data_IF_256070814713
#
_entry.id   IF_256070814713
#
_cell.length_a   1.000
_cell.length_b   1.000
_cell.length_c   1.000
_cell.angle_alpha   90.00
_cell.angle_beta   90.00
_cell.angle_gamma   90.00
#
_symmetry.space_group_name_H-M   'P 1'
#
loop_
_entity.id
_entity.type
_entity.pdbx_description
1 polymer ?
#
# COMPACT_ATOMS: atom_id res chain seq x y z
N UNK A 1 60.27 29.57 18.92
CA UNK A 1 59.27 29.34 19.85
C UNK A 1 58.41 29.61 19.28
N UNK A 2 56.83 28.77 18.85
CA UNK A 2 56.28 28.31 18.79
C UNK A 2 56.11 27.10 17.68
N UNK A 3 56.03 25.86 17.78
CA UNK A 3 55.39 25.22 16.90
C UNK A 3 54.09 24.69 16.72
N UNK A 4 53.15 24.94 15.73
CA UNK A 4 52.00 24.15 15.83
C UNK A 4 51.56 22.96 16.62
N UNK A 5 51.00 22.39 17.02
CA UNK A 5 50.32 21.30 18.10
C UNK A 5 49.42 20.88 17.27
N UNK A 6 48.88 19.64 16.07
CA UNK A 6 48.41 19.06 16.17
C UNK A 6 47.57 18.21 16.61
N UNK A 7 46.01 18.06 16.95
CA UNK A 7 45.47 17.03 17.23
C UNK A 7 45.43 15.71 17.09
N UNK A 8 45.40 14.61 18.06
CA UNK A 8 45.84 13.30 18.21
C UNK A 8 44.67 12.64 17.33
N UNK A 9 45.32 11.96 16.27
CA UNK A 9 44.09 10.45 15.33
C UNK A 9 43.98 9.63 16.36
N UNK A 10 42.51 10.36 17.15
CA UNK A 10 42.12 8.59 17.54
C UNK A 10 41.70 7.31 16.40
N UNK A 11 42.35 7.01 15.61
CA UNK A 11 42.18 5.57 14.86
C UNK A 11 41.55 4.46 15.86
N UNK A 12 40.17 4.47 16.28
CA UNK A 12 39.70 3.66 16.94
C UNK A 12 39.35 2.49 16.14
N UNK A 13 39.86 1.71 16.33
CA UNK A 13 39.90 0.48 15.39
C UNK A 13 38.11 -0.27 16.03
N UNK A 14 37.53 -0.12 14.38
CA UNK A 14 36.32 -0.93 14.16
C UNK A 14 36.53 -2.26 14.23
N UNK A 15 37.03 -2.94 15.57
CA UNK A 15 36.24 -4.42 15.09
C UNK A 15 35.72 -5.00 14.00
N UNK A 16 35.63 -5.55 13.24
CA UNK A 16 34.83 -6.04 11.80
C UNK A 16 34.16 -7.92 13.29
N UNK A 17 32.81 -7.17 13.25
CA UNK A 17 31.65 -7.81 14.05
C UNK A 17 31.21 -8.80 13.16
N UNK A 18 32.29 -10.15 13.01
CA UNK A 18 31.48 -11.35 12.69
C UNK A 18 29.90 -10.97 12.40
N UNK A 19 29.23 -11.63 11.35
CA UNK A 19 27.56 -11.61 11.31
C UNK A 19 27.14 -12.60 12.16
N UNK A 20 26.55 -11.79 13.09
CA UNK A 20 25.52 -12.83 14.17
C UNK A 20 24.66 -13.71 13.38
N UNK A 21 24.49 -15.08 14.25
CA UNK A 21 23.77 -16.05 13.29
C UNK A 21 21.89 -15.36 13.81
N UNK A 22 21.38 -15.54 12.44
CA UNK A 22 20.15 -14.95 12.52
C UNK A 22 19.35 -15.35 13.58
N UNK A 23 18.57 -14.94 14.64
CA UNK A 23 17.53 -15.24 15.93
C UNK A 23 17.01 -16.72 15.06
N UNK A 24 16.70 -17.75 15.90
CA UNK A 24 15.78 -18.43 15.99
C UNK A 24 14.70 -18.03 15.63
N UNK A 25 14.10 -18.76 14.37
CA UNK A 25 12.37 -18.42 14.21
C UNK A 25 11.77 -19.56 14.08
N UNK A 26 10.39 -19.19 14.97
CA UNK A 26 9.63 -20.47 15.41
C UNK A 26 8.14 -20.06 14.38
N UNK A 27 7.63 -21.09 13.84
CA UNK A 27 6.70 -20.95 12.94
C UNK A 27 5.52 -21.91 13.55
N UNK A 28 4.39 -21.14 13.95
CA UNK A 28 3.23 -21.36 13.91
C UNK A 28 1.90 -21.37 13.21
N UNK A 29 1.31 -22.59 13.03
CA UNK A 29 0.62 -23.00 11.52
C UNK A 29 -1.15 -23.18 12.33
N UNK A 30 -2.01 -22.55 12.19
CA UNK A 30 -3.21 -22.47 12.55
C UNK A 30 -4.20 -22.37 11.53
N UNK A 31 -5.66 -22.15 11.87
CA UNK A 31 -6.74 -21.71 10.95
C UNK A 31 -7.35 -21.20 12.17
N UNK A 32 -8.20 -20.08 11.17
CA UNK A 32 -9.23 -19.18 11.51
C UNK A 32 -10.32 -19.52 10.79
N UNK A 33 -11.65 -19.63 11.59
CA UNK A 33 -12.49 -19.11 11.49
C UNK A 33 -12.99 -17.79 10.47
N UNK A 34 -13.57 -17.75 9.30
CA UNK A 34 -14.01 -16.83 8.57
C UNK A 34 -15.59 -16.34 8.66
N UNK A 35 -15.83 -15.32 9.37
CA UNK A 35 -17.35 -15.30 8.99
C UNK A 35 -17.55 -14.88 7.54
N UNK A 36 -17.01 -14.30 6.45
CA UNK A 36 -17.38 -14.08 5.22
C UNK A 36 -17.33 -14.89 4.36
N UNK A 37 -16.64 -15.81 4.51
CA UNK A 37 -16.19 -17.35 3.86
C UNK A 37 -17.18 -18.52 4.28
N UNK A 38 -17.70 -18.47 5.94
CA UNK A 38 -18.30 -19.48 6.08
C UNK A 38 -17.35 -20.64 6.82
N UNK A 39 -15.74 -20.58 6.20
CA UNK A 39 -14.92 -21.82 6.18
C UNK A 39 -13.67 -21.48 7.32
N UNK A 40 -12.74 -22.28 7.44
CA UNK A 40 -11.55 -22.14 8.18
C UNK A 40 -10.46 -22.00 7.10
N UNK A 41 -9.76 -20.77 7.67
CA UNK A 41 -8.60 -20.50 6.68
C UNK A 41 -7.54 -20.59 7.14
N UNK A 42 -6.46 -21.19 6.55
CA UNK A 42 -5.27 -21.23 7.04
C UNK A 42 -4.70 -20.07 7.67
N UNK A 43 -3.64 -19.87 8.25
CA UNK A 43 -3.04 -18.77 8.94
C UNK A 43 -1.93 -19.29 9.50
N UNK A 44 -1.05 -17.85 10.03
CA UNK A 44 0.54 -18.61 10.44
C UNK A 44 1.25 -17.11 11.16
N UNK A 45 2.09 -17.41 12.28
CA UNK A 45 2.29 -16.88 12.94
C UNK A 45 4.12 -16.97 12.97
N UNK A 46 5.15 -16.42 12.67
CA UNK A 46 6.46 -16.19 12.84
C UNK A 46 6.77 -15.73 14.53
N UNK A 47 7.34 -16.13 14.93
CA UNK A 47 7.66 -15.71 16.29
C UNK A 47 9.33 -15.68 16.21
N UNK A 48 10.22 -14.36 16.76
CA UNK A 48 11.85 -14.70 16.82
C UNK A 48 11.90 -14.20 18.25
N UNK A 49 12.76 -14.70 18.81
CA UNK A 49 13.87 -14.47 20.02
C UNK A 49 15.07 -14.74 20.07
N UNK A 50 16.04 -14.12 20.29
CA UNK A 50 15.69 -12.61 21.05
C UNK A 50 15.41 -11.39 20.02
N UNK A 51 14.57 -10.66 19.78
CA UNK A 51 14.19 -9.58 18.78
C UNK A 51 15.23 -8.62 19.13
N UNK A 52 16.23 -8.45 18.68
CA UNK A 52 17.33 -7.46 19.06
C UNK A 52 16.74 -5.86 18.76
N UNK A 53 15.91 -5.47 17.82
CA UNK A 53 15.04 -4.34 17.35
C UNK A 53 14.26 -3.92 18.47
N UNK A 54 13.66 -4.73 19.51
CA UNK A 54 12.60 -4.28 20.49
C UNK A 54 13.68 -3.97 21.56
N UNK A 55 14.74 -4.39 22.11
CA UNK A 55 15.41 -4.31 22.92
C UNK A 55 16.27 -2.77 22.86
N UNK A 56 16.12 -1.87 21.87
CA UNK A 56 16.86 -0.53 22.04
C UNK A 56 16.83 0.91 23.02
N UNK A 57 17.11 0.44 23.80
CA UNK A 57 16.86 1.23 25.20
C UNK A 57 17.31 2.40 24.89
N UNK A 58 18.83 2.74 24.69
CA UNK A 58 19.80 3.80 23.77
C UNK A 58 18.65 4.47 23.05
N UNK A 59 18.22 3.96 22.08
CA UNK A 59 16.96 4.79 20.80
C UNK A 59 15.74 5.90 21.70
N UNK A 60 14.98 4.90 22.86
CA UNK A 60 14.40 5.27 23.45
C UNK A 60 14.63 6.27 24.13
N UNK A 61 15.80 5.97 25.16
CA UNK A 61 16.05 7.34 25.65
C UNK A 61 16.74 8.87 25.07
N UNK A 62 17.02 8.56 23.89
CA UNK A 62 17.14 9.88 23.30
C UNK A 62 15.84 10.09 22.92
N UNK A 63 15.13 9.28 22.12
CA UNK A 63 13.76 10.02 21.90
C UNK A 63 12.71 10.80 22.94
N UNK A 64 12.90 9.92 23.83
CA UNK A 64 12.14 10.92 25.35
C UNK A 64 12.91 11.92 25.64
N UNK A 65 13.96 12.41 25.83
CA UNK A 65 14.71 13.45 25.97
C UNK A 65 14.84 14.31 24.77
N UNK A 66 14.08 14.35 23.77
CA UNK A 66 14.12 15.47 22.83
C UNK A 66 14.52 15.61 21.90
N UNK A 67 16.09 14.38 21.64
CA UNK A 67 17.08 14.71 21.31
C UNK A 67 16.84 14.15 19.94
N UNK A 68 16.38 13.20 19.45
CA UNK A 68 15.74 12.41 18.04
C UNK A 68 14.26 12.94 17.79
N UNK A 69 14.21 12.65 16.51
CA UNK A 69 12.90 13.50 15.70
C UNK A 69 12.10 12.69 15.29
N UNK A 70 12.40 11.21 15.13
CA UNK A 70 12.34 10.33 14.31
C UNK A 70 11.83 8.93 15.11
N UNK A 71 10.76 8.65 15.37
CA UNK A 71 10.55 7.29 16.46
C UNK A 71 10.37 6.43 15.06
N UNK A 72 11.30 6.11 15.19
CA UNK A 72 11.29 3.82 14.39
C UNK A 72 10.44 3.55 14.66
N UNK A 73 9.81 2.37 14.07
CA UNK A 73 9.34 1.36 14.68
C UNK A 73 9.78 0.18 15.40
N UNK A 74 10.82 0.07 15.83
CA UNK A 74 11.58 -0.51 17.01
C UNK A 74 10.96 -0.12 18.44
N UNK A 75 10.78 1.14 18.58
CA UNK A 75 10.30 2.13 19.68
C UNK A 75 8.72 1.78 19.88
N UNK A 76 8.33 1.09 21.31
CA UNK A 76 6.89 0.85 21.23
C UNK A 76 6.10 2.12 21.56
N UNK A 77 6.09 3.15 20.81
CA UNK A 77 5.34 4.54 20.63
C UNK A 77 3.60 3.97 20.45
N UNK A 78 3.19 5.05 20.79
CA UNK A 78 1.30 5.35 20.60
C UNK A 78 1.07 5.71 19.42
N UNK A 79 0.28 5.49 18.54
CA UNK A 79 -0.35 5.80 17.15
C UNK A 79 -1.57 5.78 17.06
N UNK A 80 -2.38 6.89 16.46
CA UNK A 80 -3.44 7.32 15.26
C UNK A 80 -3.04 7.18 14.43
N UNK A 81 -3.64 6.48 13.33
CA UNK A 81 -3.18 6.28 11.99
C UNK A 81 -5.05 6.89 11.06
N UNK A 82 -4.76 8.20 10.87
CA UNK A 82 -5.68 8.49 9.61
C UNK A 82 -5.44 8.98 8.37
N UNK A 83 -6.97 9.03 7.86
CA UNK A 83 -5.91 9.60 5.99
C UNK A 83 -7.51 10.50 5.84
N UNK A 84 -6.99 11.39 4.91
CA UNK A 84 -8.30 12.17 3.85
C UNK A 84 -8.42 11.53 3.42
N UNK A 85 -9.63 11.07 3.04
CA UNK A 85 -10.40 10.58 1.40
C UNK A 85 -10.10 11.78 0.16
N UNK A 86 -9.54 11.92 -0.47
CA UNK A 86 -9.91 12.88 -2.13
C UNK A 86 -11.74 12.60 -2.00
N UNK A 87 -11.99 13.73 -3.45
CA UNK A 87 -13.19 13.27 -3.86
C UNK A 87 -13.99 12.02 -4.28
N UNK A 88 -15.42 11.89 -4.15
CA UNK A 88 -15.65 10.30 -5.13
C UNK A 88 -15.77 10.46 -6.53
N UNK A 89 -14.57 10.14 -7.44
CA UNK A 89 -14.49 9.85 -8.71
C UNK A 89 -15.71 9.34 -9.31
N UNK A 90 -17.07 9.75 -9.13
CA UNK A 90 -18.17 9.44 -9.97
C UNK A 90 -17.77 9.33 -11.17
N UNK A 91 -17.89 8.45 -12.16
CA UNK A 91 -18.00 8.53 -13.46
C UNK A 91 -18.63 9.31 -13.92
N UNK A 92 -19.53 10.58 -13.99
CA UNK A 92 -20.41 10.77 -14.56
C UNK A 92 -20.29 12.09 -14.58
N UNK A 93 -19.51 13.35 -14.61
CA UNK A 93 -19.52 14.29 -14.17
C UNK A 93 -18.82 15.18 -15.44
N UNK A 94 -18.80 16.26 -16.18
CA UNK A 94 -18.15 16.95 -16.77
C UNK A 94 -16.74 17.33 -16.84
N UNK A 95 -15.37 17.28 -17.22
CA UNK A 95 -14.29 17.55 -17.31
C UNK A 95 -14.27 18.82 -16.51
N UNK A 96 -14.60 19.99 -16.65
CA UNK A 96 -14.67 21.04 -16.00
C UNK A 96 -15.25 21.31 -14.70
N UNK A 97 -16.43 20.76 -14.62
CA UNK A 97 -17.07 20.08 -13.12
C UNK A 97 -16.23 19.39 -11.85
N UNK A 98 -15.89 18.39 -12.81
CA UNK A 98 -15.03 17.50 -12.29
C UNK A 98 -13.45 17.99 -11.81
N UNK A 99 -12.61 19.33 -12.43
CA UNK A 99 -11.50 20.23 -12.12
C UNK A 99 -12.40 21.16 -11.10
N UNK A 100 -12.95 21.50 -11.40
CA UNK A 100 -13.67 22.96 -10.06
C UNK A 100 -13.77 22.18 -8.90
N UNK A 101 -14.55 20.81 -8.79
CA UNK A 101 -14.60 19.80 -7.73
C UNK A 101 -13.34 19.58 -6.48
N UNK A 102 -11.96 18.93 -7.57
CA UNK A 102 -10.62 19.17 -6.99
C UNK A 102 -10.24 19.96 -6.05
N UNK A 103 -10.19 21.65 -7.33
CA UNK A 103 -9.75 22.90 -6.75
C UNK A 103 -10.62 23.39 -5.30
N UNK A 104 -11.83 23.29 -5.51
CA UNK A 104 -12.17 23.34 -4.14
C UNK A 104 -11.66 22.55 -3.00
N UNK A 105 -11.69 21.01 -3.44
CA UNK A 105 -11.04 20.36 -2.32
C UNK A 105 -9.92 20.43 -1.83
N UNK A 106 -8.94 21.43 -2.89
CA UNK A 106 -7.57 21.63 -2.64
C UNK A 106 -7.08 22.77 -2.26
N UNK A 107 -8.08 24.00 -1.71
CA UNK A 107 -8.21 24.95 -1.31
C UNK A 107 -8.57 24.69 0.43
N UNK A 108 -9.73 23.68 0.38
CA UNK A 108 -10.15 23.70 1.86
C UNK A 108 -9.11 22.40 2.43
N UNK A 109 -8.26 21.81 1.76
CA UNK A 109 -7.10 20.66 2.00
C UNK A 109 -6.64 21.47 2.56
N UNK A 110 -5.79 22.63 2.10
CA UNK A 110 -4.72 23.52 2.23
C UNK A 110 -4.77 24.34 3.54
N UNK A 111 -5.79 24.84 3.52
CA UNK A 111 -6.36 25.46 5.04
C UNK A 111 -6.48 24.75 6.06
N UNK A 112 -7.07 23.20 5.97
CA UNK A 112 -6.63 22.26 7.16
C UNK A 112 -4.93 21.71 7.67
N UNK A 113 -4.63 21.92 6.41
CA UNK A 113 -2.92 21.54 6.75
C UNK A 113 -1.91 22.95 7.27
N UNK A 114 -2.96 24.48 7.33
CA UNK A 114 -2.34 25.45 7.53
C UNK A 114 -2.63 25.38 9.14
N UNK A 115 -4.00 24.78 9.58
CA UNK A 115 -4.17 24.78 11.11
C UNK A 115 -3.69 23.77 11.18
N UNK A 116 -2.72 22.76 10.93
CA UNK A 116 -1.69 22.13 11.60
C UNK A 116 -0.45 22.67 11.62
N UNK A 117 0.08 23.71 10.54
CA UNK A 117 1.10 24.41 10.98
C UNK A 117 0.89 25.69 11.79
N UNK A 118 0.03 25.91 12.08
CA UNK A 118 -0.14 26.58 13.30
C UNK A 118 0.11 26.54 14.39
N UNK A 119 0.23 24.81 14.69
CA UNK A 119 0.43 24.04 16.09
C UNK A 119 1.51 24.18 15.92
N UNK A 120 2.55 23.81 14.94
CA UNK A 120 3.94 23.25 15.44
C UNK A 120 4.89 24.45 15.61
N UNK A 121 6.13 23.68 16.39
CA UNK A 121 7.08 24.17 16.36
C UNK A 121 7.98 25.95 15.88
N UNK A 122 8.06 26.56 15.82
CA UNK A 122 8.30 27.77 14.69
C UNK A 122 9.77 26.84 14.78
N UNK A 123 10.53 26.58 15.19
CA UNK A 123 12.00 25.75 14.80
C UNK A 123 11.64 24.85 13.85
N UNK A 124 10.69 24.28 13.73
CA UNK A 124 10.13 22.88 13.01
C UNK A 124 9.73 23.51 12.16
N UNK A 125 9.72 24.76 12.13
CA UNK A 125 8.38 25.77 11.18
C UNK A 125 9.71 26.07 9.54
N UNK A 126 10.11 24.58 9.60
CA UNK A 126 10.59 24.85 8.05
C UNK A 126 9.53 24.58 7.31
N UNK A 127 8.98 25.14 6.16
CA UNK A 127 7.73 25.19 5.56
C UNK A 127 7.55 23.42 5.50
N UNK A 128 6.45 23.17 5.89
CA UNK A 128 5.82 22.00 5.42
C UNK A 128 5.47 21.96 4.02
N UNK A 129 6.63 21.44 3.64
CA UNK A 129 6.84 21.60 2.05
C UNK A 129 5.61 20.53 1.50
N UNK A 130 4.73 21.15 1.14
CA UNK A 130 3.65 21.04 0.01
C UNK A 130 4.60 21.56 -0.45
N UNK A 131 5.11 20.98 -1.93
CA UNK A 131 5.97 21.55 -2.87
C UNK A 131 4.72 22.40 -3.48
N UNK A 132 4.98 23.43 -3.65
CA UNK A 132 3.78 24.53 -5.02
C UNK A 132 3.58 23.77 -5.93
N UNK A 133 3.24 22.39 -6.05
CA UNK A 133 3.03 21.99 -6.99
C UNK A 133 2.27 20.96 -6.59
N UNK A 134 0.65 20.79 -7.14
CA UNK A 134 -0.32 21.56 -8.05
C UNK A 134 -0.20 19.52 -7.96
N UNK A 135 -1.86 19.58 -7.99
CA UNK A 135 -2.76 18.30 -8.51
C UNK A 135 -2.06 17.66 -9.99
N UNK A 136 -0.82 16.69 -9.88
CA UNK A 136 -0.71 15.22 -10.48
C UNK A 136 -2.04 15.43 -11.53
N UNK A 137 -2.77 16.07 -12.39
CA UNK A 137 -4.23 16.00 -12.85
C UNK A 137 -3.63 14.65 -13.79
N UNK A 138 -2.57 14.44 -14.43
CA UNK A 138 -2.37 13.54 -15.30
C UNK A 138 -2.29 12.03 -14.52
N UNK A 139 -2.44 11.69 -13.28
CA UNK A 139 -2.93 10.61 -12.85
C UNK A 139 -4.53 10.32 -12.73
N UNK A 140 -4.79 11.67 -12.58
CA UNK A 140 -6.54 11.38 -13.13
C UNK A 140 -7.06 11.16 -14.37
N UNK A 141 -6.13 11.31 -15.49
CA UNK A 141 -6.01 10.80 -16.82
C UNK A 141 -5.84 9.39 -16.90
N UNK A 142 -5.26 8.78 -16.30
CA UNK A 142 -4.57 7.63 -16.61
C UNK A 142 -3.09 7.80 -17.30
N UNK A 143 -2.62 8.96 -17.29
CA UNK A 143 -1.52 8.96 -18.54
C UNK A 143 -0.23 8.96 -17.52
N UNK A 144 -0.14 9.10 -16.06
CA UNK A 144 0.98 8.45 -15.18
C UNK A 144 0.05 7.67 -14.19
N UNK A 145 0.85 6.25 -13.90
CA UNK A 145 0.64 5.41 -12.38
C UNK A 145 1.09 5.90 -11.44
N UNK A 146 0.10 5.63 -10.20
CA UNK A 146 0.38 5.68 -8.90
C UNK A 146 1.62 6.19 -8.57
N UNK A 147 2.41 6.44 -7.62
CA UNK A 147 3.12 6.44 -7.13
C UNK A 147 3.33 6.47 -5.86
N UNK A 148 4.46 5.73 -5.27
CA UNK A 148 4.65 5.73 -3.50
C UNK A 148 4.84 7.35 -2.91
N UNK A 149 4.35 7.68 -2.46
CA UNK A 149 4.54 9.29 -2.02
C UNK A 149 5.43 8.82 -0.48
N UNK A 150 6.44 10.28 -0.21
CA UNK A 150 7.51 9.84 0.46
C UNK A 150 6.55 10.87 1.59
N UNK A 151 6.86 9.77 2.85
CA UNK A 151 6.63 10.90 4.29
C UNK A 151 7.91 11.48 4.79
N UNK A 152 6.97 12.93 5.82
CA UNK A 152 7.66 13.59 6.49
C UNK A 152 6.98 14.04 8.36
N UNK A 153 7.43 14.80 8.94
CA UNK A 153 7.71 14.46 10.14
C UNK A 153 7.57 16.11 11.07
N UNK A 154 6.61 16.48 11.25
CA UNK A 154 7.02 17.82 12.22
C UNK A 154 6.26 17.63 13.78
N UNK A 155 6.65 18.43 14.63
CA UNK A 155 6.72 18.39 15.87
C UNK A 155 5.31 19.20 16.41
N UNK A 156 4.42 18.90 17.39
CA UNK A 156 3.34 19.82 17.75
C UNK A 156 3.78 19.68 19.15
N UNK A 157 4.11 21.00 20.18
CA UNK A 157 4.41 20.71 21.36
C UNK A 157 2.82 20.57 21.82
N UNK A 158 2.57 20.38 22.85
CA UNK A 158 1.30 19.93 23.89
C UNK A 158 1.32 21.08 25.34
N UNK A 159 0.31 22.01 25.33
CA UNK A 159 0.42 23.18 26.83
C UNK A 159 -0.52 22.54 27.32
N UNK A 160 -0.31 22.06 29.02
CA UNK A 160 -1.54 21.93 29.42
C UNK A 160 -1.09 22.87 30.24
N UNK A 161 -1.99 23.93 30.56
CA UNK A 161 -2.02 24.88 31.75
C UNK A 161 -2.00 24.76 33.50
N UNK A 162 -2.09 23.72 33.95
CA UNK A 162 -2.21 22.94 35.09
C UNK A 162 -0.70 21.67 34.89
N UNK A 163 0.14 21.72 34.50
CA UNK A 163 1.20 20.94 34.01
C UNK A 163 2.18 21.35 34.97
N UNK A 164 2.38 20.36 36.05
CA UNK A 164 3.63 20.74 36.56
C UNK A 164 5.26 21.28 36.10
N UNK A 165 4.87 22.93 35.87
CA UNK A 165 6.22 23.24 35.26
C UNK A 165 7.04 23.75 36.45
N UNK A 166 7.87 22.63 36.64
CA UNK A 166 8.88 22.93 37.26
C UNK A 166 9.84 21.64 38.01
N UNK A 167 10.71 21.10 37.33
CA UNK A 167 11.98 20.64 38.49
C UNK A 167 12.65 22.06 38.41
N UNK A 168 12.22 22.82 39.63
CA UNK A 168 13.56 24.11 39.89
C UNK A 168 14.48 23.50 40.16
N UNK A 169 15.69 22.78 39.57
CA UNK A 169 16.83 22.70 40.42
C UNK A 169 17.57 24.06 39.76
N UNK A 170 18.08 25.03 40.92
CA UNK A 170 18.77 26.07 40.26
C UNK A 170 20.19 25.72 40.31
N UNK A 171 20.97 26.08 38.60
CA UNK A 171 20.41 27.61 38.19
C UNK A 171 18.83 27.10 36.91
N UNK A 172 18.82 26.19 37.00
CA UNK A 172 17.88 25.45 35.65
C UNK A 172 16.53 25.36 35.90
N UNK A 173 15.80 26.12 34.93
CA UNK A 173 13.88 25.50 35.44
C UNK A 173 13.98 24.60 33.86
N UNK A 174 13.52 23.23 34.09
CA UNK A 174 13.35 22.73 32.65
C UNK A 174 11.97 22.41 33.28
N UNK A 175 11.51 22.74 31.62
CA UNK A 175 10.12 23.03 31.50
C UNK A 175 9.74 21.02 31.04
N UNK A 176 9.31 20.12 31.14
CA UNK A 176 8.35 19.30 30.58
C UNK A 176 7.70 19.24 29.66
N UNK A 177 8.74 19.41 28.55
CA UNK A 177 7.99 19.61 26.97
C UNK A 177 7.32 18.28 27.02
N UNK A 178 6.30 18.62 26.65
CA UNK A 178 4.87 17.50 25.89
C UNK A 178 5.19 17.79 24.78
N UNK A 179 5.07 16.60 23.67
CA UNK A 179 4.76 16.82 22.70
C UNK A 179 4.36 15.91 21.82
N UNK A 180 3.71 16.09 19.99
CA UNK A 180 3.37 14.62 19.77
C UNK A 180 4.26 14.77 18.23
N UNK A 181 4.03 13.73 17.76
CA UNK A 181 4.85 13.77 16.30
C UNK A 181 3.61 13.31 15.22
N UNK A 182 3.42 14.63 14.16
CA UNK A 182 2.86 13.96 12.97
C UNK A 182 3.70 13.59 11.88
N UNK A 183 3.27 12.41 11.54
CA UNK A 183 4.29 11.57 10.18
C UNK A 183 3.24 11.81 9.21
N UNK A 184 3.46 12.68 8.09
CA UNK A 184 2.29 12.78 7.27
C UNK A 184 3.13 13.11 5.85
N UNK A 185 1.85 13.02 4.59
CA UNK A 185 2.55 12.41 2.92
C UNK A 185 3.12 13.73 2.32
N UNK A 186 4.19 13.85 2.15
CA UNK A 186 4.60 15.27 1.67
C UNK A 186 3.95 15.81 0.14
N UNK A 187 3.57 14.84 -0.31
CA UNK A 187 2.13 15.05 -1.54
C UNK A 187 0.87 14.96 -1.49
N UNK A 188 0.32 15.33 -2.08
CA UNK A 188 -0.89 14.98 -2.42
C UNK A 188 -1.40 14.82 -3.69
N UNK A 189 -2.15 13.93 -4.03
CA UNK A 189 -2.65 12.89 -5.00
C UNK A 189 -3.97 12.79 -4.95
N UNK A 190 -4.56 13.11 -6.36
CA UNK A 190 -6.17 13.12 -6.31
C UNK A 190 -6.57 11.87 -6.26
N UNK A 191 -5.97 10.52 -6.47
CA UNK A 191 -6.70 9.34 -7.03
C UNK A 191 -6.20 8.71 -5.75
N UNK A 192 -5.19 8.99 -4.63
CA UNK A 192 -5.17 8.64 -3.29
C UNK A 192 -5.23 9.34 -2.11
N UNK A 193 -5.54 8.66 -1.02
CA UNK A 193 -5.34 9.01 0.12
C UNK A 193 -4.29 10.06 0.68
N UNK A 194 -4.66 11.05 1.80
CA UNK A 194 -3.17 11.59 2.32
C UNK A 194 -3.26 10.81 3.89
N UNK A 195 -2.42 10.68 4.39
CA UNK A 195 -2.12 9.56 5.94
C UNK A 195 -1.87 10.69 6.64
N UNK A 196 -2.52 10.61 7.78
CA UNK A 196 -1.70 11.40 9.07
C UNK A 196 -1.80 10.51 9.98
N UNK A 197 -0.69 10.43 10.61
CA UNK A 197 -0.15 9.50 11.43
C UNK A 197 0.12 10.54 13.01
N UNK A 198 -0.23 10.51 13.91
CA UNK A 198 -0.31 10.75 15.39
C UNK A 198 0.63 10.40 16.00
N UNK A 199 1.83 10.37 15.96
CA UNK A 199 2.59 9.26 17.76
C UNK A 199 2.94 10.38 18.54
N UNK A 200 2.96 9.31 19.83
CA UNK A 200 3.24 9.69 20.80
C UNK A 200 3.45 8.77 21.94
N UNK A 201 4.51 9.50 23.17
CA UNK A 201 4.88 8.47 23.74
C UNK A 201 5.24 8.38 25.40
N UNK A 202 5.58 10.25 25.44
CA UNK A 202 5.40 10.66 26.51
C UNK A 202 4.57 11.77 27.27
N UNK A 203 3.38 11.87 27.10
CA UNK A 203 2.71 12.98 27.51
C UNK A 203 1.42 12.22 27.70
N UNK A 204 0.66 13.36 28.35
CA UNK A 204 -0.66 12.84 28.76
C UNK A 204 -1.89 12.94 27.95
N UNK A 205 -2.56 11.82 28.25
CA UNK A 205 -3.41 11.12 26.99
C UNK A 205 -4.69 12.37 27.12
N UNK A 206 -5.26 12.92 27.65
CA UNK A 206 -6.09 13.96 27.67
C UNK A 206 -5.73 14.65 26.22
N UNK A 207 -4.55 15.45 26.51
CA UNK A 207 -3.44 16.70 25.65
C UNK A 207 -3.67 15.86 24.24
N UNK A 208 -3.31 14.63 24.27
CA UNK A 208 -3.48 14.16 22.70
C UNK A 208 -5.27 13.89 22.17
N UNK A 209 -5.82 13.69 22.84
CA UNK A 209 -7.83 13.56 22.91
C UNK A 209 -7.84 14.68 22.13
N UNK A 210 -7.44 15.69 22.98
CA UNK A 210 -7.97 17.03 22.63
C UNK A 210 -7.50 18.36 21.45
N UNK A 211 -6.22 17.31 20.98
CA UNK A 211 -5.62 17.41 20.04
C UNK A 211 -6.12 16.85 18.72
N UNK A 212 -6.46 15.45 18.89
CA UNK A 212 -7.02 14.72 17.53
C UNK A 212 -8.59 15.17 17.58
N UNK A 213 -9.19 15.39 18.70
CA UNK A 213 -10.80 15.92 18.42
C UNK A 213 -10.68 17.70 17.92
N UNK A 214 -9.73 18.33 17.92
CA UNK A 214 -9.96 19.05 17.23
C UNK A 214 -9.01 19.20 15.98
N UNK A 215 -8.03 18.51 15.72
CA UNK A 215 -8.09 18.25 14.36
C UNK A 215 -9.40 17.69 13.56
N UNK A 216 -9.98 16.86 14.25
CA UNK A 216 -11.36 15.76 13.83
C UNK A 216 -12.29 17.18 13.36
N UNK A 217 -12.46 18.09 14.96
CA UNK A 217 -13.19 19.08 14.42
C UNK A 217 -13.14 20.07 12.90
N UNK A 218 -12.05 20.04 13.00
CA UNK A 218 -11.53 21.29 11.90
C UNK A 218 -11.22 20.65 10.62
N UNK A 219 -11.18 19.68 10.68
CA UNK A 219 -11.58 18.42 9.20
C UNK A 219 -12.72 18.82 8.74
N UNK A 220 -13.58 18.09 9.99
CA UNK A 220 -15.45 18.84 9.72
C UNK A 220 -15.80 19.76 9.15
N UNK A 221 -15.09 21.03 9.91
CA UNK A 221 -15.28 22.21 9.32
C UNK A 221 -15.07 22.60 8.08
N UNK A 222 -13.88 22.21 7.24
CA UNK A 222 -13.53 22.02 6.01
C UNK A 222 -14.11 21.43 5.19
N UNK A 223 -15.17 20.51 5.67
CA UNK A 223 -15.61 19.38 5.00
C UNK A 223 -14.97 18.51 4.27
N UNK A 224 -13.91 18.03 5.09
CA UNK A 224 -13.11 17.06 4.63
C UNK A 224 -13.14 15.88 5.20
N UNK A 225 -13.15 14.48 4.29
CA UNK A 225 -13.66 13.57 5.20
C UNK A 225 -12.37 12.69 5.59
N UNK A 226 -12.05 12.81 6.92
CA UNK A 226 -11.14 12.48 7.93
C UNK A 226 -11.35 10.86 8.10
N UNK A 227 -10.71 9.74 8.00
CA UNK A 227 -11.43 8.14 8.72
C UNK A 227 -10.10 8.03 9.44
N UNK A 228 -10.41 7.46 10.86
CA UNK A 228 -9.46 6.32 11.10
C UNK A 228 -9.12 5.28 10.22
N UNK A 229 -7.94 5.10 10.40
CA UNK A 229 -7.25 3.67 9.71
C UNK A 229 -7.08 2.74 10.72
N UNK A 230 -7.74 1.71 10.28
CA UNK A 230 -7.08 0.29 10.55
C UNK A 230 -5.53 0.10 11.00
N UNK A 231 -5.30 -0.78 12.46
CA UNK A 231 -4.10 -0.33 12.73
C UNK A 231 -3.00 -1.46 11.85
N UNK A 232 -3.23 -2.11 10.93
CA UNK A 232 -3.07 -3.38 9.91
C UNK A 232 -2.72 -2.49 8.68
N UNK A 233 -2.99 -1.28 8.49
CA UNK A 233 -2.57 -0.50 7.08
C UNK A 233 -1.18 -0.56 6.71
N UNK A 234 -0.10 0.01 7.61
CA UNK A 234 1.05 -0.59 7.71
C UNK A 234 2.08 -1.84 7.36
N UNK A 235 1.10 -3.25 7.66
CA UNK A 235 1.46 -4.34 7.88
C UNK A 235 1.72 -4.63 6.20
N UNK A 236 3.62 -4.53 5.97
CA UNK A 236 3.75 -5.49 4.90
C UNK A 236 3.39 -7.08 4.49
N UNK A 237 3.06 -7.71 5.56
CA UNK A 237 2.69 -9.38 5.05
C UNK A 237 1.34 -9.26 4.76
N UNK A 238 0.74 -10.58 5.27
CA UNK A 238 -0.49 -11.22 5.12
C UNK A 238 -0.50 -11.81 6.59
N UNK A 239 0.40 -11.75 7.62
CA UNK A 239 0.16 -12.62 8.84
C UNK A 239 0.00 -11.03 9.41
N UNK A 240 -1.01 -10.08 8.81
CA UNK A 240 -1.06 -8.88 9.84
C UNK A 240 -1.55 -8.68 11.35
N UNK A 241 -2.40 -9.80 11.68
CA UNK A 241 -2.74 -10.01 13.23
C UNK A 241 -3.08 -11.43 13.25
N UNK A 242 -3.00 -12.09 14.63
CA UNK A 242 -3.26 -13.48 14.77
C UNK A 242 -4.59 -13.59 15.11
N UNK A 243 -5.72 -12.72 14.78
CA UNK A 243 -7.09 -12.80 15.07
C UNK A 243 -8.10 -12.18 13.67
N UNK A 244 -6.83 -12.57 12.87
CA UNK A 244 -7.43 -11.33 11.39
C UNK A 244 -7.01 -12.38 9.96
N UNK A 245 -8.09 -13.01 9.58
CA UNK A 245 -7.97 -13.68 8.37
C UNK A 245 -7.81 -13.02 7.10
N UNK A 246 -7.53 -12.83 6.28
CA UNK A 246 -6.92 -12.27 4.87
C UNK A 246 -7.90 -13.48 3.71
N UNK A 247 -8.14 -13.25 2.62
CA UNK A 247 -9.17 -14.16 2.14
C UNK A 247 -8.10 -13.69 0.75
N UNK A 248 -7.93 -14.45 0.53
CA UNK A 248 -7.25 -14.78 -1.10
C UNK A 248 -7.78 -15.13 -2.07
N UNK A 249 -7.59 -14.49 -3.39
CA UNK A 249 -8.34 -14.62 -4.68
C UNK A 249 -7.62 -14.80 -5.88
N UNK A 250 -7.16 -15.69 -6.56
CA UNK A 250 -5.89 -15.60 -7.41
C UNK A 250 -6.65 -14.79 -9.14
N UNK A 251 -5.81 -14.32 -9.13
CA UNK A 251 -5.89 -13.83 -10.88
C UNK A 251 -4.62 -14.09 -11.54
N UNK A 252 -5.21 -13.68 -12.70
CA UNK A 252 -4.41 -14.47 -14.15
C UNK A 252 -3.41 -13.54 -14.90
N UNK A 253 -4.46 -12.56 -15.63
CA UNK A 253 -4.17 -11.89 -16.59
C UNK A 253 -4.05 -10.08 -15.80
N UNK A 254 -3.03 -9.37 -16.26
CA UNK A 254 -2.81 -8.15 -15.93
C UNK A 254 -4.27 -6.89 -16.53
N UNK A 255 -5.19 -7.66 -17.65
CA UNK A 255 -6.58 -6.87 -17.69
C UNK A 255 -7.21 -7.08 -16.54
N UNK A 256 -7.58 -8.81 -15.91
CA UNK A 256 -8.40 -9.14 -14.75
C UNK A 256 -7.82 -7.83 -13.50
N UNK A 257 -6.62 -7.97 -13.36
CA UNK A 257 -6.20 -6.83 -12.14
C UNK A 257 -6.75 -4.94 -13.05
N UNK A 258 -7.08 -4.50 -13.99
CA UNK A 258 -7.17 -3.32 -14.83
C UNK A 258 -9.21 -3.41 -14.24
N UNK A 259 -9.80 -4.61 -14.59
CA UNK A 259 -11.01 -4.74 -14.33
C UNK A 259 -11.59 -4.35 -12.96
N UNK A 260 -10.64 -4.92 -12.06
CA UNK A 260 -10.37 -5.37 -10.54
C UNK A 260 -10.63 -3.87 -9.92
N UNK A 261 -9.71 -3.39 -10.46
CA UNK A 261 -9.32 -2.05 -9.73
C UNK A 261 -9.92 -0.81 -9.93
N UNK A 262 -10.64 -1.27 -11.08
CA UNK A 262 -11.66 0.34 -11.50
C UNK A 262 -13.20 -0.47 -11.20
N UNK A 263 -13.45 -1.41 -11.26
CA UNK A 263 -14.65 -2.12 -10.31
C UNK A 263 -14.22 -1.81 -8.32
N UNK A 264 -13.35 -1.56 -8.11
CA UNK A 264 -13.10 -1.14 -6.76
C UNK A 264 -12.87 0.18 -6.66
N UNK A 265 -13.02 1.22 -7.66
CA UNK A 265 -12.54 2.52 -7.66
C UNK A 265 -14.15 3.56 -7.50
N UNK A 266 -14.73 2.79 -8.64
CA UNK A 266 -15.84 3.26 -9.59
C UNK A 266 -17.39 3.03 -8.91
N UNK A 267 -17.19 1.96 -8.27
CA UNK A 267 -18.34 0.91 -8.33
C UNK A 267 -18.48 1.23 -6.57
N UNK A 268 -17.64 0.16 -5.86
CA UNK A 268 -17.62 -0.19 -4.56
C UNK A 268 -16.73 0.35 -3.66
N UNK A 269 -16.55 1.86 -4.11
CA UNK A 269 -16.56 2.97 -2.88
C UNK A 269 -14.77 2.77 -2.46
N UNK A 270 -13.81 1.91 -3.11
CA UNK A 270 -12.69 2.34 -2.81
C UNK A 270 -11.75 2.95 -3.03
N UNK A 271 -10.93 3.87 -2.27
CA UNK A 271 -10.10 4.25 -2.94
C UNK A 271 -8.70 4.36 -2.50
N UNK A 272 -7.66 4.49 -3.63
CA UNK A 272 -6.51 3.95 -3.74
C UNK A 272 -5.85 4.81 -2.25
N UNK A 273 -5.37 3.56 -1.28
CA UNK A 273 -4.37 3.56 -0.17
C UNK A 273 -3.30 3.81 -0.67
N UNK A 274 -2.71 3.70 -1.21
CA UNK A 274 -0.97 3.26 -1.40
C UNK A 274 -0.43 2.41 -2.26
N UNK A 275 0.78 2.42 -2.66
CA UNK A 275 1.39 1.10 -3.17
C UNK A 275 3.27 1.33 -2.39
N UNK A 276 2.64 0.05 -1.58
CA UNK A 276 3.54 -0.14 -0.81
C UNK A 276 4.82 -1.61 -1.37
N UNK A 277 6.04 -1.40 -0.86
CA UNK A 277 6.76 -2.80 -1.08
C UNK A 277 6.86 -4.13 -0.37
N UNK A 278 6.79 -5.34 -1.34
CA UNK A 278 7.10 -6.53 -0.67
C UNK A 278 8.46 -6.66 -0.15
N UNK A 279 8.35 -7.03 1.17
CA UNK A 279 9.73 -7.03 1.61
C UNK A 279 9.88 -8.69 1.05
N UNK A 280 11.23 -8.85 0.98
CA UNK A 280 11.92 -9.82 0.00
C UNK A 280 11.96 -11.27 0.87
N UNK A 281 11.53 -10.95 2.12
CA UNK A 281 11.37 -12.08 3.25
C UNK A 281 9.97 -12.57 3.52
N UNK A 282 9.24 -11.35 3.09
CA UNK A 282 7.75 -11.33 3.07
C UNK A 282 7.48 -12.23 1.63
N UNK A 283 8.05 -12.19 0.56
CA UNK A 283 8.21 -12.71 -0.74
C UNK A 283 7.93 -14.63 -1.38
N UNK A 284 7.97 -14.79 0.26
CA UNK A 284 7.32 -16.48 0.74
C UNK A 284 5.70 -16.82 0.29
N UNK A 285 5.46 -17.95 0.81
CA UNK A 285 3.93 -18.32 0.34
C UNK A 285 3.09 -17.92 0.40
N UNK A 286 2.96 -16.80 1.03
CA UNK A 286 2.19 -15.62 1.47
C UNK A 286 1.49 -14.83 -0.19
N UNK A 287 2.79 -14.49 -0.59
CA UNK A 287 1.92 -13.96 -1.92
C UNK A 287 2.47 -14.55 -3.50
N UNK A 288 2.67 -15.86 -3.21
CA UNK A 288 3.18 -16.24 -4.45
C UNK A 288 1.80 -17.22 -4.35
N UNK A 289 0.78 -17.19 -5.26
CA UNK A 289 -0.36 -18.19 -5.37
C UNK A 289 0.47 -19.26 -5.90
N UNK A 290 -0.21 -20.63 -6.45
CA UNK A 290 0.16 -21.87 -6.79
C UNK A 290 1.20 -21.61 -7.57
N UNK A 291 2.28 -22.16 -7.55
CA UNK A 291 3.65 -22.12 -8.13
C UNK A 291 3.74 -21.95 -9.34
N UNK A 292 2.84 -21.74 -10.50
CA UNK A 292 2.42 -21.36 -11.70
C UNK A 292 3.05 -20.30 -12.27
N UNK A 293 2.49 -19.09 -11.65
CA UNK A 293 2.65 -17.64 -12.09
C UNK A 293 3.91 -17.20 -11.98
N UNK A 294 4.87 -17.94 -12.59
CA UNK A 294 6.44 -16.67 -13.21
C UNK A 294 5.57 -14.89 -13.50
N UNK A 295 6.02 -14.96 -12.57
CA UNK A 295 5.50 -13.17 -13.09
C UNK A 295 6.35 -12.61 -14.02
N UNK A 296 5.93 -12.10 -14.82
CA UNK A 296 6.57 -11.64 -16.25
C UNK A 296 6.85 -9.82 -15.59
N UNK A 297 8.12 -10.14 -15.53
CA UNK A 297 9.01 -8.87 -14.94
C UNK A 297 10.09 -8.76 -15.62
N UNK A 298 10.62 -7.43 -16.73
CA UNK A 298 11.88 -7.63 -17.13
C UNK A 298 12.88 -7.00 -16.07
N UNK A 299 13.87 -8.25 -16.11
CA UNK A 299 14.99 -7.85 -15.11
C UNK A 299 15.34 -6.73 -15.59
N UNK A 300 15.97 -5.39 -15.01
CA UNK A 300 16.30 -4.43 -15.34
C UNK A 300 18.01 -4.94 -15.02
N UNK A 301 18.86 -5.04 -16.12
CA UNK A 301 20.76 -5.21 -15.80
C UNK A 301 21.21 -4.15 -15.62
N UNK A 302 21.37 -3.88 -14.05
CA UNK A 302 22.63 -3.18 -13.74
C UNK A 302 23.71 -3.24 -14.30
N UNK A 303 24.31 -1.78 -14.42
CA UNK A 303 26.04 -1.97 -15.16
C UNK A 303 27.06 -2.97 -14.49
N UNK A 304 26.75 -3.25 -12.94
CA UNK A 304 27.91 -4.13 -12.26
C UNK A 304 27.28 -5.50 -12.52
N UNK A 305 26.29 -6.17 -13.45
CA UNK A 305 26.97 -7.53 -13.77
C UNK A 305 25.91 -8.10 -12.28
N UNK A 306 25.62 -7.89 -11.67
CA UNK A 306 24.71 -8.24 -10.73
C UNK A 306 22.93 -8.19 -11.03
N UNK A 307 22.39 -8.85 -11.28
CA UNK A 307 21.05 -9.16 -11.58
C UNK A 307 20.43 -8.89 -10.30
N UNK A 308 20.06 -7.96 -9.52
CA UNK A 308 18.97 -7.91 -8.98
C UNK A 308 17.38 -8.50 -8.69
N UNK A 309 17.23 -9.23 -8.11
CA UNK A 309 15.40 -9.56 -8.46
C UNK A 309 14.74 -8.60 -8.51
N UNK A 310 13.71 -8.07 -9.59
CA UNK A 310 13.22 -7.12 -9.15
C UNK A 310 12.05 -6.25 -8.30
N UNK A 311 12.29 -5.79 -7.40
CA UNK A 311 11.25 -5.27 -6.07
C UNK A 311 9.78 -5.39 -6.32
N UNK A 312 9.00 -6.05 -5.71
CA UNK A 312 7.81 -6.55 -5.79
C UNK A 312 6.78 -5.49 -5.35
N UNK A 313 5.95 -4.97 -5.74
CA UNK A 313 4.75 -4.26 -4.89
C UNK A 313 3.35 -4.71 -4.98
N UNK A 314 2.85 -3.93 -4.13
CA UNK A 314 1.39 -3.79 -3.89
C UNK A 314 0.75 -2.89 -3.86
N UNK A 315 -0.33 -2.73 -4.26
CA UNK A 315 -1.45 -1.86 -4.08
C UNK A 315 -3.02 -1.76 -3.93
N UNK A 316 -2.67 -0.90 -2.37
CA UNK A 316 -3.51 -0.96 -0.76
C UNK A 316 -4.49 -0.07 -1.37
N UNK A 317 -5.78 -0.34 -1.53
CA UNK A 317 -7.36 0.48 -1.61
C UNK A 317 -8.04 0.07 0.10
N UNK A 318 -8.32 1.06 -0.12
CA UNK A 318 -9.63 1.36 1.80
C UNK A 318 -10.69 2.06 0.98
N UNK A 319 -11.77 1.52 1.79
CA UNK A 319 -13.20 1.44 1.69
C UNK A 319 -13.00 2.73 2.23
N UNK A 320 -14.21 3.72 1.47
CA UNK A 320 -14.80 5.22 1.99
C UNK A 320 -15.44 5.16 3.40
N UNK A 321 -16.05 4.13 3.98
CA UNK A 321 -17.03 4.08 4.76
C UNK A 321 -16.49 2.69 5.54
N UNK A 322 -16.16 1.93 5.25
CA UNK A 322 -15.96 0.23 5.82
C UNK A 322 -14.79 0.04 6.31
N UNK A 323 -14.01 -0.16 7.28
CA UNK A 323 -12.93 -0.68 8.27
C UNK A 323 -12.56 -1.82 7.45
N UNK A 324 -12.44 -1.88 6.15
CA UNK A 324 -11.30 -2.82 5.12
C UNK A 324 -10.78 -2.44 4.46
N UNK A 325 -9.51 -2.99 3.68
CA UNK A 325 -8.77 -3.06 2.29
C UNK A 325 -8.97 -4.45 1.67
N UNK A 326 -8.43 -3.42 0.60
CA UNK A 326 -8.37 -4.76 -0.41
C UNK A 326 -6.78 -4.18 -1.23
N UNK A 327 -5.67 -6.16 -1.43
CA UNK A 327 -4.36 -5.28 -1.54
C UNK A 327 -4.60 -6.11 -2.93
N UNK A 328 -4.18 -5.30 -4.20
CA UNK A 328 -3.79 -6.23 -5.28
C UNK A 328 -2.29 -6.23 -5.35
N UNK A 329 -1.95 -7.46 -5.60
CA UNK A 329 -0.89 -8.12 -5.77
C UNK A 329 -0.55 -8.72 -6.86
N UNK A 330 0.97 -9.12 -7.35
CA UNK A 330 1.38 -9.98 -8.66
C UNK A 330 0.53 -11.18 -8.50
N UNK A 331 -0.13 -11.28 -7.71
CA UNK A 331 -0.75 -13.26 -7.72
C UNK A 331 -1.96 -13.22 -7.50
N UNK A 332 -2.52 -11.61 -7.17
CA UNK A 332 -4.45 -11.91 -6.78
C UNK A 332 -4.77 -10.96 -6.12
N UNK A 333 -6.19 -10.78 -5.72
CA UNK A 333 -6.46 -9.56 -4.65
C UNK A 333 -6.62 -10.17 -3.57
N UNK A 334 -6.60 -9.31 -2.42
CA UNK A 334 -6.52 -10.08 -1.30
C UNK A 334 -7.48 -9.53 -0.23
N UNK A 335 -8.25 -9.38 0.20
CA UNK A 335 -9.08 -9.15 1.13
C UNK A 335 -8.96 -8.87 2.81
N UNK A 336 -8.89 -7.87 3.40
CA UNK A 336 -8.36 -7.55 4.75
C UNK A 336 -9.28 -7.03 5.46
N UNK A 337 -10.79 -7.44 6.15
CA UNK A 337 -11.43 -6.58 7.22
C UNK A 337 -10.85 -6.36 8.44
N UNK A 338 -11.34 -5.36 9.23
CA UNK A 338 -11.14 -5.49 10.72
C UNK A 338 -11.61 -6.50 11.10
N UNK A 339 -11.49 -6.60 12.85
CA UNK A 339 -11.89 -7.55 13.53
C UNK A 339 -13.93 -7.16 13.56
N UNK A 340 -14.42 -6.10 13.41
CA UNK A 340 -15.82 -6.20 13.31
C UNK A 340 -16.61 -6.87 12.26
N UNK A 341 -16.16 -7.97 11.61
CA UNK A 341 -16.38 -8.53 10.41
C UNK A 341 -18.12 -9.14 10.44
N UNK A 342 -18.70 -8.90 11.19
CA UNK A 342 -20.15 -9.65 11.34
C UNK A 342 -21.25 -8.13 10.75
N UNK A 343 -21.19 -7.35 10.07
CA UNK A 343 -21.59 -6.47 9.71
C UNK A 343 -22.13 -6.89 7.92
N UNK A 344 -23.64 -7.14 8.09
CA UNK A 344 -24.34 -7.72 6.88
C UNK A 344 -23.38 -6.50 5.96
N UNK A 345 -23.26 -5.57 5.91
CA UNK A 345 -23.01 -4.09 4.71
C UNK A 345 -21.53 -4.78 4.74
N UNK A 346 -20.56 -5.11 5.16
CA UNK A 346 -19.90 -5.96 5.11
C UNK A 346 -19.38 -7.07 4.34
N UNK A 347 -20.44 -8.24 4.41
CA UNK A 347 -21.06 -9.09 3.93
C UNK A 347 -21.37 -8.50 2.58
N UNK A 348 -22.14 -8.11 2.32
CA UNK A 348 -22.93 -7.78 0.89
C UNK A 348 -21.38 -7.21 0.22
N UNK A 349 -20.74 -6.30 0.80
CA UNK A 349 -19.55 -5.74 -0.06
C UNK A 349 -18.10 -6.94 -0.55
N UNK A 350 -18.16 -7.42 0.60
CA UNK A 350 -17.37 -9.15 0.30
C UNK A 350 -17.62 -9.69 -0.39
N UNK A 351 -18.84 -9.78 -0.93
CA UNK A 351 -19.59 -11.13 -1.79
C UNK A 351 -19.86 -9.93 -2.92
N UNK A 352 -19.96 -8.56 -3.74
CA UNK A 352 -19.92 -8.42 -4.63
C UNK A 352 -18.53 -7.56 -5.11
N UNK A 353 -17.63 -7.79 -4.38
CA UNK A 353 -15.87 -7.96 -4.86
C UNK A 353 -15.78 -9.59 -4.82
N UNK A 354 -16.05 -10.60 -4.27
CA UNK A 354 -16.16 -12.20 -4.58
C UNK A 354 -16.69 -12.08 -6.18
N UNK A 355 -18.09 -11.76 -6.62
CA UNK A 355 -18.91 -12.28 -7.41
C UNK A 355 -18.23 -11.43 -8.82
N UNK A 356 -17.48 -10.15 -8.88
CA UNK A 356 -16.34 -9.37 -9.80
C UNK A 356 -15.75 -10.84 -10.26
N UNK A 357 -14.96 -10.90 -9.50
CA UNK A 357 -13.73 -11.81 -9.62
C UNK A 357 -14.11 -13.31 -9.94
N UNK A 358 -15.08 -13.99 -9.25
CA UNK A 358 -16.01 -14.98 -10.17
C UNK A 358 -16.27 -14.83 -11.92
N UNK A 359 -16.68 -13.92 -12.04
CA UNK A 359 -17.80 -13.31 -13.25
C UNK A 359 -16.08 -13.24 -14.09
N UNK A 360 -14.91 -12.42 -14.13
CA UNK A 360 -13.60 -12.42 -14.93
C UNK A 360 -12.88 -13.39 -14.83
N UNK A 361 -13.15 -14.84 -14.10
CA UNK A 361 -12.99 -16.14 -14.42
C UNK A 361 -13.93 -16.93 -15.24
N UNK A 362 -15.04 -17.02 -15.07
CA UNK A 362 -15.59 -17.72 -15.81
C UNK A 362 -15.73 -16.87 -17.04
N UNK A 363 -15.36 -15.46 -17.72
CA UNK A 363 -15.59 -14.72 -18.95
C UNK A 363 -14.16 -15.65 -19.40
N UNK A 364 -13.07 -15.72 -18.73
CA UNK A 364 -11.43 -16.59 -19.54
C UNK A 364 -11.85 -17.56 -19.79
N UNK A 365 -12.52 -18.53 -19.22
CA UNK A 365 -12.78 -19.85 -19.60
C UNK A 365 -13.91 -20.15 -20.80
N UNK A 366 -14.77 -18.89 -20.54
CA UNK A 366 -15.29 -19.12 -21.81
C UNK A 366 -14.24 -18.57 -22.97
N UNK A 367 -13.68 -17.72 -23.03
CA UNK A 367 -12.60 -17.41 -24.39
C UNK A 367 -12.03 -18.48 -24.45
N UNK A 368 -11.62 -19.38 -23.51
CA UNK A 368 -10.84 -20.43 -23.97
C UNK A 368 -11.71 -21.42 -24.43
N UNK A 369 -12.47 -21.62 -24.40
CA UNK A 369 -13.84 -22.74 -24.62
C UNK A 369 -13.75 -21.83 -26.65
N UNK A 370 -14.15 -20.87 -26.51
CA UNK A 370 -14.34 -19.81 -28.21
C UNK A 370 -12.47 -20.60 -29.02
N UNK A 371 -11.49 -20.17 -28.26
CA UNK A 371 -10.57 -20.29 -29.01
C UNK A 371 -10.03 -21.51 -29.32
N UNK A 372 -11.09 -22.69 -28.58
CA UNK A 372 -10.50 -24.02 -28.93
C UNK A 372 -11.41 -24.23 -29.80
N UNK A 373 -12.96 -24.26 -30.39
CA UNK A 373 -13.85 -23.94 -31.37
C UNK A 373 -13.51 -23.30 -32.51
N UNK A 374 -12.64 -21.94 -32.41
CA UNK A 374 -12.05 -21.30 -33.54
C UNK A 374 -11.13 -22.32 -33.97
N UNK A 375 -9.84 -22.85 -33.35
CA UNK A 375 -8.71 -23.35 -33.81
C UNK A 375 -9.15 -24.79 -34.51
N UNK A 376 -9.98 -25.50 -33.49
CA UNK A 376 -10.84 -26.18 -34.66
C UNK A 376 -11.54 -26.08 -35.65
N UNK A 377 -11.98 -25.58 -36.01
CA UNK A 377 -12.54 -24.94 -36.82
C UNK A 377 -11.61 -24.36 -37.79
N UNK A 378 -10.63 -23.68 -37.47
CA UNK A 378 -9.28 -23.23 -38.68
C UNK A 378 -8.56 -24.59 -39.02
N UNK A 379 -8.25 -25.33 -38.33
CA UNK A 379 -7.76 -26.62 -38.27
C UNK A 379 -8.54 -27.46 -39.40
N UNK A 380 -9.70 -27.65 -39.13
CA UNK A 380 -10.74 -28.50 -39.92
C UNK A 380 -10.99 -27.86 -41.60
N UNK A 381 -11.35 -26.44 -41.89
CA UNK A 381 -11.12 -26.22 -42.72
C UNK A 381 -9.69 -25.93 -43.41
N UNK A 382 -8.57 -26.19 -42.97
CA UNK A 382 -7.30 -26.13 -43.91
C UNK A 382 -7.56 -27.54 -44.22
N UNK A 383 -7.57 -28.59 -43.28
CA UNK A 383 -7.88 -30.11 -43.83
C UNK A 383 -8.70 -30.43 -44.95
N UNK A 384 -9.96 -29.54 -44.96
CA UNK A 384 -10.87 -29.76 -46.07
C UNK A 384 -9.91 -29.16 -47.40
N UNK A 385 -9.53 -28.11 -47.34
CA UNK A 385 -9.14 -27.39 -48.16
C UNK A 385 -7.31 -28.47 -48.97
N UNK A 386 -7.06 -28.86 -48.02
CA UNK A 386 -6.04 -29.56 -48.58
C UNK A 386 -6.28 -30.59 -49.45
N UNK A 387 -7.88 -31.70 -48.58
CA UNK A 387 -8.46 -32.39 -49.42
C UNK A 387 -8.78 -32.11 -50.76
N UNK A 388 -9.36 -30.57 -50.89
CA UNK A 388 -9.62 -30.41 -51.93
C UNK A 388 -8.54 -30.19 -53.62
N UNK A 389 -7.37 -29.67 -52.64
CA UNK A 389 -6.34 -29.72 -53.36
C UNK A 389 -5.96 -30.92 -54.28
N UNK A 390 -5.65 -32.10 -53.51
CA UNK A 390 -5.44 -33.33 -53.76
C UNK A 390 -6.11 -34.40 -54.74
N UNK A 391 -7.60 -33.86 -54.39
CA UNK A 391 -8.46 -34.73 -55.28
C UNK A 391 -8.95 -33.58 -56.94
N UNK A 392 -8.24 -32.21 -57.14
CA UNK A 392 -8.41 -31.53 -57.58
C UNK A 392 -6.85 -31.60 -59.11
N UNK A 393 -5.85 -32.24 -58.03
CA UNK A 393 -4.43 -32.84 -58.25
C UNK A 393 -4.91 -34.12 -59.50
N UNK A 394 -5.66 -35.06 -59.07
CA UNK A 394 -6.16 -36.63 -59.34
C UNK A 394 -6.71 -36.21 -60.72
N UNK A 395 -7.59 -35.56 -60.83
CA UNK A 395 -8.33 -35.20 -62.13
C UNK A 395 -7.96 -34.72 -62.80
N UNK A 396 -6.61 -33.69 -62.82
CA UNK A 396 -5.96 -33.28 -64.07
C UNK A 396 -4.88 -34.47 -64.65
N UNK A 397 -4.94 -35.43 -64.26
CA UNK A 397 -3.51 -36.58 -64.91
C UNK A 397 -4.36 -37.39 -65.72
N UNK A 398 -5.60 -37.34 -66.29
CA UNK A 398 -6.34 -38.22 -66.82
C UNK A 398 -6.58 -37.46 -68.16
N UNK A 399 -6.24 -35.84 -68.40
CA UNK A 399 -6.69 -35.71 -69.96
C UNK A 399 -5.42 -35.01 -70.70
N UNK A 400 -4.49 -36.30 -71.08
CA UNK A 400 -3.69 -36.66 -71.76
C UNK A 400 -3.15 -37.35 -72.91
N UNK A 401 -4.80 -37.99 -73.12
CA UNK A 401 -4.13 -39.30 -74.82
C UNK A 401 -5.03 -38.53 -75.36
N UNK A 402 -4.83 -38.16 -76.88
CA UNK A 402 -5.19 -38.18 -78.22
C UNK A 402 -5.62 -39.49 -78.85
N UNK A 403 -6.24 -39.41 -79.27
CA UNK A 403 -6.44 -40.73 -80.62
C UNK A 403 -5.82 -40.14 -81.85
N UNK A 404 -4.71 -40.51 -82.46
CA UNK A 404 -4.89 -40.73 -84.36
C UNK A 404 -5.36 -41.72 -84.79
N UNK A 405 -5.82 -41.63 -86.32
CA UNK A 405 -6.46 -42.14 -86.91
C UNK A 405 -7.25 -43.13 -86.60
N UNK A 406 -8.71 -42.93 -87.73
CA UNK A 406 -8.59 -43.55 -89.12
C UNK A 406 -9.94 -42.22 -89.60
#
# INVERSE_FOLDING_TARGET
DKQVAKPPSSAGSFASLAPQPAPPRVEYNYSLWSPLTSHFLPAKQEFRYPNTDEYGWNALDSSMSAHDFVMTHSIKYKRGLYCVLPPPMLSTVDDAERQKTLDEFTDRFSRFLDYIRAKARKDDAAPLGVPNNVMDVSLLMGEKTPRRVLQGDIKIPLSAPDAPLQYVRPPMSVKLQQWLNIHYDVEFLPVQVYHIEVQWLVCRSALVDDFILGLQRRAKQFNLDIIPMPENCGASTMDVHPLICPVFFPLRSAADFAVVEHKLTAELQFCLEGIHRIPYESMTYQYNGPKETKAISPAHRSASGKTRPPQRTYRQFIHRSMSCFVRLTDAGVIWISSRRMHSTAMQTLFCQLQHVIQTISVTDEMKKLDFFQTTTSTTASVFMADQQKQIGTMLEEHDCLSPTAA
#
